data_IF_173122282132
#
_entry.id   IF_173122282132
#
_cell.length_a   1.000
_cell.length_b   1.000
_cell.length_c   1.000
_cell.angle_alpha   90.00
_cell.angle_beta   90.00
_cell.angle_gamma   90.00
#
_symmetry.space_group_name_H-M   'P 1'
#
loop_
_entity.id
_entity.type
_entity.pdbx_description
1 polymer ?
#
# COMPACT_ATOMS: atom_id res chain seq x y z
N UNK A 1 5.99 85.68 -8.60
CA UNK A 1 7.14 84.52 -8.59
C UNK A 1 6.33 83.22 -7.75
N UNK A 2 6.08 82.35 -7.85
CA UNK A 2 5.64 80.87 -7.39
C UNK A 2 6.74 79.54 -7.28
N UNK A 3 6.85 79.40 -6.20
CA UNK A 3 7.77 78.19 -6.04
C UNK A 3 7.13 76.96 -6.28
N UNK A 4 7.19 75.89 -6.73
CA UNK A 4 7.11 74.56 -6.96
C UNK A 4 7.90 73.68 -6.12
N UNK A 5 7.33 73.02 -5.42
CA UNK A 5 7.83 72.23 -4.64
C UNK A 5 7.65 71.25 -4.97
N UNK A 6 8.51 69.89 -5.18
CA UNK A 6 8.24 68.83 -6.11
C UNK A 6 8.29 67.73 -4.61
N UNK A 7 7.06 67.31 -4.32
CA UNK A 7 7.37 66.09 -3.52
C UNK A 7 8.00 64.57 -4.30
N UNK A 8 8.91 64.11 -3.51
CA UNK A 8 9.42 62.56 -4.15
C UNK A 8 8.52 61.72 -3.14
N UNK A 9 7.89 60.46 -4.02
CA UNK A 9 7.37 59.32 -3.00
C UNK A 9 8.29 58.86 -3.50
N UNK A 10 8.74 57.73 -1.93
CA UNK A 10 9.31 56.77 -2.48
C UNK A 10 8.61 56.17 -2.17
N UNK A 11 8.27 54.65 -3.09
CA UNK A 11 8.05 53.54 -2.89
C UNK A 11 8.87 52.78 -2.63
N UNK A 12 8.07 51.79 -0.73
CA UNK A 12 9.06 51.07 -0.76
C UNK A 12 8.30 49.98 -0.89
N UNK A 13 9.48 49.20 -1.61
CA UNK A 13 9.10 47.68 -2.09
C UNK A 13 9.21 46.74 -1.36
N UNK A 14 8.26 46.32 -0.47
CA UNK A 14 8.74 44.61 0.59
C UNK A 14 8.28 43.58 0.18
N UNK A 15 9.99 43.30 -0.17
CA UNK A 15 10.05 41.95 -0.70
C UNK A 15 9.89 40.71 -0.13
N UNK A 16 8.56 40.02 0.38
CA UNK A 16 8.30 38.92 0.45
C UNK A 16 9.44 37.69 0.55
N UNK A 17 10.12 36.94 1.03
CA UNK A 17 10.72 35.83 1.02
C UNK A 17 9.92 34.74 1.13
N UNK A 18 9.27 34.17 0.03
CA UNK A 18 8.65 32.78 0.73
C UNK A 18 9.98 32.14 0.73
N UNK A 19 9.73 31.61 2.40
CA UNK A 19 10.19 30.17 2.96
C UNK A 19 9.71 28.81 2.81
N UNK A 20 10.42 28.37 1.30
CA UNK A 20 9.93 27.46 0.64
C UNK A 20 10.67 26.26 1.71
N UNK A 21 10.02 25.66 3.04
CA UNK A 21 10.67 24.49 3.95
C UNK A 21 10.59 23.51 2.96
N UNK A 22 11.89 22.44 2.95
CA UNK A 22 12.22 20.85 1.96
C UNK A 22 11.06 20.47 2.71
N UNK A 23 9.86 19.99 2.02
CA UNK A 23 9.13 18.55 2.62
C UNK A 23 10.27 17.87 3.14
N UNK A 24 10.48 17.27 4.57
CA UNK A 24 11.07 16.33 4.61
C UNK A 24 10.71 15.09 4.72
N UNK A 25 11.32 14.53 3.43
CA UNK A 25 10.66 13.21 2.72
C UNK A 25 11.19 12.16 4.22
N UNK A 26 10.23 11.85 5.17
CA UNK A 26 10.53 10.50 6.16
C UNK A 26 10.87 9.69 5.80
N UNK A 27 12.34 9.29 6.02
CA UNK A 27 12.59 7.62 5.58
C UNK A 27 12.59 7.22 6.59
N UNK A 28 11.50 6.59 5.72
CA UNK A 28 10.24 5.43 6.28
C UNK A 28 10.88 4.45 6.50
N UNK A 29 12.30 4.06 6.26
CA UNK A 29 13.05 2.44 6.31
C UNK A 29 14.46 2.04 7.46
N UNK A 30 14.27 3.71 7.71
CA UNK A 30 15.04 3.87 9.23
C UNK A 30 14.72 3.23 10.66
N UNK A 31 13.54 2.90 11.14
CA UNK A 31 12.96 2.37 11.97
C UNK A 31 11.17 1.56 12.20
N UNK A 32 11.42 0.91 11.25
CA UNK A 32 10.55 0.25 11.09
C UNK A 32 10.64 -1.16 12.27
N UNK A 33 9.25 -0.81 12.69
CA UNK A 33 8.55 -1.92 14.12
C UNK A 33 7.70 -2.77 13.31
N UNK A 34 8.16 -4.23 12.81
CA UNK A 34 7.58 -5.00 12.25
C UNK A 34 7.08 -5.88 13.35
N UNK A 35 5.49 -6.43 12.89
CA UNK A 35 4.97 -7.15 13.96
C UNK A 35 4.41 -8.37 13.23
N UNK A 36 4.01 -9.70 13.43
CA UNK A 36 3.17 -10.60 12.97
C UNK A 36 1.93 -9.99 13.27
N UNK A 37 1.05 -10.06 12.35
CA UNK A 37 -0.53 -10.63 11.93
C UNK A 37 -0.68 -12.09 11.92
N UNK A 38 -1.96 -12.08 12.50
CA UNK A 38 -2.83 -13.85 12.24
C UNK A 38 -4.24 -13.45 12.29
N UNK A 39 -4.92 -14.30 11.37
CA UNK A 39 -6.14 -14.47 10.58
C UNK A 39 -6.27 -15.49 11.37
N UNK A 40 -7.01 -15.58 12.51
CA UNK A 40 -7.31 -17.06 13.29
C UNK A 40 -8.35 -17.94 11.77
N UNK A 41 -9.47 -17.79 11.32
CA UNK A 41 -9.79 -18.68 10.86
C UNK A 41 -9.38 -19.07 10.10
N UNK A 42 -8.23 -18.93 9.18
CA UNK A 42 -7.84 -19.45 8.12
C UNK A 42 -6.05 -19.75 8.60
N UNK A 43 -5.60 -19.57 9.70
CA UNK A 43 -4.36 -19.52 9.58
C UNK A 43 -3.33 -18.61 8.72
N UNK A 44 -3.94 -17.54 7.99
CA UNK A 44 -3.09 -16.31 7.56
C UNK A 44 -2.11 -15.60 8.42
N UNK A 45 -0.54 -15.77 8.17
CA UNK A 45 0.49 -15.06 8.84
C UNK A 45 1.51 -14.37 7.83
N UNK A 46 1.85 -12.95 8.55
CA UNK A 46 2.41 -12.12 7.51
C UNK A 46 3.07 -10.90 8.44
N UNK A 47 3.89 -10.65 8.69
CA UNK A 47 4.68 -9.55 8.90
C UNK A 47 4.53 -8.16 8.50
N UNK A 48 4.10 -7.16 9.48
CA UNK A 48 3.17 -5.75 8.73
C UNK A 48 4.12 -4.85 9.81
N UNK A 49 4.63 -3.26 9.08
CA UNK A 49 5.01 -2.63 9.92
C UNK A 49 3.57 -1.51 10.94
N UNK A 50 3.99 -2.02 12.10
CA UNK A 50 2.95 -1.85 13.24
C UNK A 50 3.05 -0.33 13.75
N UNK A 51 4.21 0.32 13.14
CA UNK A 51 4.63 1.61 13.94
C UNK A 51 3.87 3.03 11.87
N UNK A 52 3.49 2.17 11.41
CA UNK A 52 2.65 2.68 10.13
C UNK A 52 1.47 2.50 10.14
N UNK A 53 0.97 1.09 10.41
CA UNK A 53 -0.55 0.80 10.53
C UNK A 53 -1.21 0.75 11.64
N UNK A 54 -2.01 1.71 11.51
CA UNK A 54 -3.34 1.45 12.59
C UNK A 54 -4.31 0.54 11.97
N UNK A 55 -4.93 -0.16 13.46
CA UNK A 55 -5.97 -0.92 12.81
C UNK A 55 -7.43 -0.26 12.34
N UNK A 56 -8.12 -0.48 11.12
CA UNK A 56 -8.79 0.61 10.51
C UNK A 56 -10.66 -0.75 9.47
N UNK A 57 -10.69 -1.66 10.90
CA UNK A 57 -11.94 -2.56 10.69
C UNK A 57 -11.49 -3.51 9.74
N UNK A 58 -12.64 -4.31 9.13
CA UNK A 58 -12.34 -5.55 8.27
C UNK A 58 -12.44 -5.11 6.83
N UNK A 59 -11.84 -6.30 6.38
CA UNK A 59 -11.02 -6.06 4.99
C UNK A 59 -12.36 -6.24 3.80
N UNK A 60 -12.08 -5.42 2.69
CA UNK A 60 -13.59 -5.64 1.70
C UNK A 60 -13.81 -6.75 1.39
N UNK A 61 -13.13 -7.89 1.56
CA UNK A 61 -13.49 -9.16 0.96
C UNK A 61 -12.82 -10.20 2.51
N UNK A 62 -13.57 -11.17 2.30
CA UNK A 62 -12.85 -12.40 3.33
C UNK A 62 -12.91 -12.02 4.74
N UNK A 63 -12.45 -12.92 5.66
CA UNK A 63 -11.91 -12.54 7.21
C UNK A 63 -10.44 -12.01 7.15
N UNK A 64 -10.31 -11.07 8.09
CA UNK A 64 -9.36 -10.65 8.61
C UNK A 64 -9.22 -9.56 8.97
N UNK A 65 -8.12 -8.27 8.70
CA UNK A 65 -8.52 -6.96 8.95
C UNK A 65 -7.64 -5.90 8.60
N UNK A 66 -8.46 -4.73 8.00
CA UNK A 66 -7.72 -3.61 7.35
C UNK A 66 -7.05 -2.41 8.39
N UNK A 67 -5.73 -2.35 7.79
CA UNK A 67 -5.01 -0.94 8.68
C UNK A 67 -4.97 -0.09 7.51
N UNK A 68 -4.82 1.76 7.62
CA UNK A 68 -4.50 2.40 7.54
C UNK A 68 -3.64 3.53 7.94
N UNK A 69 -2.48 3.44 6.61
CA UNK A 69 -1.06 4.67 7.48
C UNK A 69 -1.95 5.79 8.40
N UNK A 70 -1.31 6.27 9.05
CA UNK A 70 -1.56 7.32 10.17
C UNK A 70 -1.89 8.45 9.43
N UNK A 71 -1.09 8.90 8.34
CA UNK A 71 -1.37 10.03 7.85
C UNK A 71 -2.65 9.69 6.32
N UNK A 72 -3.14 8.31 6.56
CA UNK A 72 -4.33 8.13 5.65
C UNK A 72 -4.20 7.64 4.34
N UNK A 73 -2.77 7.68 3.96
CA UNK A 73 -2.83 7.92 2.40
C UNK A 73 -2.19 6.39 1.64
N UNK A 74 -1.72 5.49 3.05
CA UNK A 74 -1.37 3.75 2.88
C UNK A 74 -2.69 2.94 2.96
N UNK A 75 -2.91 2.28 2.19
CA UNK A 75 -4.46 0.88 2.81
C UNK A 75 -3.62 -0.36 2.83
N UNK A 76 -3.20 -1.34 4.06
CA UNK A 76 -2.90 -2.27 3.94
C UNK A 76 -4.49 -3.53 4.45
N UNK A 77 -4.88 -4.52 3.03
CA UNK A 77 -6.07 -5.17 3.67
C UNK A 77 -5.06 -6.85 4.35
N UNK A 78 -5.08 -7.36 4.84
CA UNK A 78 -4.74 -8.94 5.14
C UNK A 78 -6.11 -9.34 5.40
N UNK A 79 -6.12 -10.45 4.67
CA UNK A 79 -7.38 -11.40 4.59
C UNK A 79 -6.61 -12.85 3.79
N UNK A 80 -7.89 -13.50 4.67
CA UNK A 80 -8.28 -14.99 4.26
C UNK A 80 -9.41 -15.61 3.72
N UNK A 81 -9.55 -16.01 2.53
CA UNK A 81 -11.05 -16.73 1.99
C UNK A 81 -10.68 -17.97 1.87
N UNK A 82 -11.80 -18.94 1.82
CA UNK A 82 -12.14 -20.46 1.80
C UNK A 82 -12.14 -20.57 0.13
N UNK A 83 -11.17 -21.91 -0.60
CA UNK A 83 -10.89 -22.34 -1.83
C UNK A 83 -11.84 -23.28 -1.90
N UNK A 84 -13.13 -22.99 -1.73
CA UNK A 84 -14.40 -24.57 -2.21
C UNK A 84 -14.00 -24.57 -3.61
N UNK A 85 -14.07 -24.12 -4.13
CA UNK A 85 -13.75 -24.19 -5.94
C UNK A 85 -12.37 -25.17 -6.43
N UNK A 86 -11.56 -25.19 -5.62
CA UNK A 86 -10.09 -25.52 -5.35
C UNK A 86 -9.92 -24.97 -6.55
N UNK A 87 -9.83 -23.71 -6.60
CA UNK A 87 -8.78 -22.76 -8.00
C UNK A 87 -7.69 -22.57 -8.04
N UNK A 88 -6.84 -22.39 -8.73
CA UNK A 88 -5.36 -22.23 -8.96
C UNK A 88 -5.52 -20.97 -8.44
N UNK A 89 -3.80 -20.14 -8.39
CA UNK A 89 -3.96 -19.04 -8.80
C UNK A 89 -3.88 -17.88 -10.34
N UNK A 90 -3.93 -18.68 -11.15
CA UNK A 90 -4.13 -18.76 -12.65
C UNK A 90 -5.52 -18.60 -12.94
N UNK A 91 -6.78 -19.51 -12.60
CA UNK A 91 -7.58 -19.55 -12.43
C UNK A 91 -8.55 -17.89 -11.55
N UNK A 92 -8.27 -18.45 -10.40
CA UNK A 92 -8.57 -16.91 -9.34
C UNK A 92 -8.47 -15.76 -9.55
N UNK A 93 -7.48 -15.54 -10.16
CA UNK A 93 -6.59 -14.17 -10.81
C UNK A 93 -7.29 -14.09 -12.15
N UNK A 94 -8.18 -15.22 -12.74
CA UNK A 94 -9.04 -14.45 -13.89
C UNK A 94 -10.13 -14.51 -13.67
N UNK A 95 -11.22 -14.89 -12.61
CA UNK A 95 -12.45 -14.28 -12.68
C UNK A 95 -12.79 -13.30 -11.41
N UNK A 96 -11.49 -12.88 -10.32
CA UNK A 96 -11.32 -12.31 -9.77
C UNK A 96 -10.72 -11.14 -10.05
N UNK A 97 -9.91 -11.08 -10.93
CA UNK A 97 -9.58 -9.49 -11.56
C UNK A 97 -10.19 -8.87 -12.20
N UNK A 98 -10.78 -7.84 -11.43
CA UNK A 98 -11.94 -6.36 -11.84
C UNK A 98 -11.03 -5.12 -12.76
N UNK A 99 -10.15 -5.35 -13.40
CA UNK A 99 -9.28 -4.27 -13.92
C UNK A 99 -8.65 -5.33 -15.40
N UNK A 100 -8.73 -4.09 -16.41
CA UNK A 100 -8.17 -4.63 -17.48
C UNK A 100 -6.61 -5.65 -17.35
N UNK A 101 -5.91 -6.43 -17.83
CA UNK A 101 -4.49 -7.11 -17.73
C UNK A 101 -3.55 -6.30 -18.03
N UNK A 102 -3.82 -5.23 -19.28
CA UNK A 102 -2.83 -4.42 -19.82
C UNK A 102 -2.68 -3.53 -18.78
N UNK A 103 -3.91 -3.03 -17.90
CA UNK A 103 -3.43 -2.09 -16.85
C UNK A 103 -2.37 -2.40 -15.53
N UNK A 104 -1.82 -3.57 -15.65
CA UNK A 104 -0.96 -4.56 -14.79
C UNK A 104 0.30 -4.13 -15.08
N UNK A 105 1.00 -3.51 -14.28
CA UNK A 105 2.57 -3.44 -14.40
C UNK A 105 3.28 -3.99 -14.20
N UNK A 106 3.08 -5.04 -12.87
CA UNK A 106 3.80 -6.48 -12.35
C UNK A 106 2.94 -7.78 -12.80
N UNK A 107 2.99 -8.49 -12.88
CA UNK A 107 2.08 -9.67 -13.09
C UNK A 107 3.18 -10.94 -12.61
N UNK A 108 3.08 -12.07 -11.57
CA UNK A 108 3.79 -13.47 -11.38
C UNK A 108 2.75 -13.97 -10.67
N UNK A 109 2.99 -15.49 -11.74
CA UNK A 109 1.78 -16.38 -11.22
C UNK A 109 2.59 -17.36 -11.16
N UNK A 110 2.26 -18.44 -10.31
CA UNK A 110 3.54 -19.62 -9.68
C UNK A 110 2.06 -20.59 -9.53
N UNK A 111 2.43 -21.83 -9.13
CA UNK A 111 2.12 -22.73 -8.90
C UNK A 111 0.95 -23.12 -7.86
N UNK A 112 1.36 -21.91 -6.49
CA UNK A 112 0.99 -21.76 -4.98
C UNK A 112 0.49 -20.15 -4.88
N UNK A 113 1.26 -19.55 -5.80
CA UNK A 113 0.31 -17.71 -5.12
C UNK A 113 1.10 -17.09 -6.73
N UNK A 114 -0.01 -15.89 -6.44
CA UNK A 114 0.37 -14.76 -7.76
C UNK A 114 0.56 -13.29 -6.84
N UNK A 115 1.03 -12.58 -7.78
CA UNK A 115 1.75 -11.35 -7.41
C UNK A 115 1.55 -10.57 -8.34
N UNK A 116 0.73 -9.45 -8.11
CA UNK A 116 0.28 -8.36 -9.32
C UNK A 116 0.84 -7.01 -8.83
N UNK A 117 0.76 -5.95 -9.50
CA UNK A 117 0.95 -4.16 -9.46
C UNK A 117 -0.03 -4.08 -10.67
N UNK A 118 -0.30 -2.72 -10.32
CA UNK A 118 -0.88 -1.98 -10.89
C UNK A 118 -1.26 -0.17 -10.59
N UNK A 119 -0.90 0.12 -11.58
CA UNK A 119 -0.87 1.86 -11.07
C UNK A 119 -2.29 2.73 -11.76
N UNK A 120 -2.75 3.32 -10.99
CA UNK A 120 -3.86 4.12 -11.51
C UNK A 120 -4.00 5.43 -10.57
N UNK A 121 -4.26 6.25 -11.27
CA UNK A 121 -4.60 7.71 -10.25
C UNK A 121 -3.84 7.92 -9.35
N UNK A 122 -2.40 7.79 -9.61
CA UNK A 122 -1.60 7.89 -8.62
C UNK A 122 -1.19 6.95 -7.22
N UNK A 123 -1.68 6.53 -7.29
CA UNK A 123 -1.46 5.21 -6.64
C UNK A 123 -1.16 3.76 -7.11
N UNK A 124 -0.54 2.86 -5.94
CA UNK A 124 -0.18 1.66 -6.86
C UNK A 124 -0.95 0.79 -5.69
N UNK A 125 -1.45 -0.27 -6.33
CA UNK A 125 -1.91 -1.29 -5.79
C UNK A 125 -1.14 -2.98 -5.89
N UNK A 126 -0.57 -3.39 -4.80
CA UNK A 126 -0.03 -4.31 -5.00
C UNK A 126 -0.83 -5.61 -4.26
N UNK A 127 -1.36 -6.51 -4.82
CA UNK A 127 -1.71 -7.63 -4.54
C UNK A 127 -0.88 -8.94 -4.49
N UNK A 128 -1.05 -9.35 -3.51
CA UNK A 128 -0.19 -11.18 -3.19
C UNK A 128 -1.30 -12.18 -2.55
N UNK A 129 -1.46 -13.18 -3.39
CA UNK A 129 -2.23 -14.04 -2.85
C UNK A 129 -1.53 -15.76 -2.88
N UNK A 130 -1.44 -15.89 -1.43
CA UNK A 130 -0.87 -17.61 -1.58
C UNK A 130 -1.96 -18.81 -1.30
N UNK A 131 -1.91 -20.05 -2.33
CA UNK A 131 -2.88 -20.92 -2.10
C UNK A 131 -2.47 -21.61 -1.11
N UNK A 132 -3.37 -22.84 -0.42
CA UNK A 132 -2.97 -24.09 0.22
C UNK A 132 -2.85 -25.01 -0.41
N UNK A 133 -1.67 -25.85 0.14
CA UNK A 133 -1.38 -27.15 -1.04
C UNK A 133 -2.59 -28.18 -1.21
N UNK A 134 -3.31 -27.96 -0.42
CA UNK A 134 -4.40 -29.48 -0.16
C UNK A 134 -5.71 -29.01 -0.87
N UNK A 135 -5.84 -29.41 -1.57
CA UNK A 135 -8.04 -29.37 -2.12
C UNK A 135 -8.72 -27.89 -1.73
N UNK A 136 -9.32 -28.30 -1.56
CA UNK A 136 -10.07 -27.35 -0.48
C UNK A 136 -9.94 -26.49 0.62
N UNK A 137 -8.85 -25.84 0.19
CA UNK A 137 -7.80 -25.02 1.09
C UNK A 137 -8.25 -23.04 1.53
N UNK A 138 -7.69 -23.39 2.10
CA UNK A 138 -7.76 -21.03 1.97
C UNK A 138 -6.75 -20.39 1.03
N UNK A 139 -7.47 -19.44 0.93
CA UNK A 139 -6.67 -18.48 0.04
C UNK A 139 -6.26 -17.16 0.73
N UNK A 140 -4.72 -17.33 1.19
CA UNK A 140 -3.67 -16.20 2.32
C UNK A 140 -3.83 -15.05 1.55
N UNK A 141 -3.98 -13.90 1.49
CA UNK A 141 -3.74 -12.71 0.99
C UNK A 141 -3.44 -11.29 1.57
N UNK A 142 -2.97 -10.57 0.87
CA UNK A 142 -2.96 -9.06 1.42
C UNK A 142 -3.18 -8.58 0.02
N UNK A 143 -3.42 -7.00 0.37
CA UNK A 143 -3.53 -6.20 -0.66
C UNK A 143 -3.27 -4.75 0.00
N UNK A 144 -2.33 -4.04 -1.19
CA UNK A 144 -1.48 -2.81 -0.17
C UNK A 144 -1.74 -1.68 -1.41
N UNK A 145 -2.04 -0.57 -0.73
CA UNK A 145 -2.51 0.79 -1.89
C UNK A 145 -1.49 1.83 -1.00
N UNK A 146 -0.81 2.32 -1.73
CA UNK A 146 0.54 3.61 -1.40
C UNK A 146 0.16 4.53 -2.55
N UNK A 147 0.68 5.46 -2.55
CA UNK A 147 0.98 6.95 -3.46
C UNK A 147 2.40 6.22 -4.25
N UNK A 148 2.01 6.63 -5.42
CA UNK A 148 2.95 6.19 -6.16
C UNK A 148 4.17 7.21 -6.34
N UNK A 149 4.61 8.29 -6.07
CA UNK A 149 5.59 9.43 -5.44
C UNK A 149 6.33 9.04 -4.45
N UNK A 150 6.13 7.88 -3.95
CA UNK A 150 6.10 7.22 -2.50
C UNK A 150 6.80 5.93 -2.86
N UNK A 151 6.88 5.24 -4.17
CA UNK A 151 7.12 3.70 -4.47
C UNK A 151 8.44 3.26 -4.28
N UNK A 152 9.53 4.32 -4.36
CA UNK A 152 10.81 3.60 -3.97
C UNK A 152 11.49 3.32 -2.50
N UNK A 153 9.96 4.23 -1.32
CA UNK A 153 9.92 4.36 0.03
C UNK A 153 9.66 2.98 0.38
N UNK A 154 8.44 2.68 -0.40
CA UNK A 154 7.52 1.50 -0.20
C UNK A 154 8.18 -0.09 -0.49
N UNK A 155 9.37 -0.09 -1.74
CA UNK A 155 9.83 -1.03 -2.64
C UNK A 155 9.94 -1.56 -1.12
N UNK A 156 11.09 -1.70 -0.29
CA UNK A 156 11.13 -2.53 0.99
C UNK A 156 10.44 -3.18 1.52
N UNK A 157 9.37 -2.36 1.92
CA UNK A 157 8.40 -2.77 2.51
C UNK A 157 7.64 -3.72 2.12
N UNK A 158 7.03 -3.35 0.89
CA UNK A 158 6.07 -4.25 0.04
C UNK A 158 6.66 -5.39 -0.16
N UNK A 159 7.52 -5.63 -0.59
CA UNK A 159 8.86 -6.99 -0.47
C UNK A 159 8.72 -7.44 0.61
N UNK A 160 9.26 -7.16 1.84
CA UNK A 160 9.00 -7.65 2.94
C UNK A 160 8.09 -8.51 3.53
N UNK A 161 7.16 -7.21 3.27
CA UNK A 161 5.90 -7.80 3.91
C UNK A 161 4.99 -9.27 2.89
N UNK A 162 5.52 -9.57 1.51
CA UNK A 162 4.85 -10.26 -0.06
C UNK A 162 6.25 -11.45 0.67
N UNK A 163 7.23 -11.70 1.07
CA UNK A 163 7.96 -12.46 1.41
C UNK A 163 7.52 -13.27 2.95
N UNK A 164 6.87 -12.41 3.72
CA UNK A 164 6.67 -13.23 4.62
C UNK A 164 4.84 -13.59 4.99
N UNK A 165 4.24 -13.72 3.90
CA UNK A 165 2.96 -13.99 3.76
C UNK A 165 3.13 -16.07 3.67
N UNK A 166 2.57 -16.41 4.84
CA UNK A 166 2.37 -18.06 4.76
C UNK A 166 0.89 -18.10 5.47
N UNK A 167 0.66 -19.21 5.27
CA UNK A 167 -0.61 -20.05 5.77
C UNK A 167 0.53 -20.52 7.16
N UNK A 168 -0.45 -20.64 8.15
CA UNK A 168 -0.19 -21.12 9.74
C UNK A 168 0.29 -22.57 9.82
N UNK A 169 1.33 -22.66 9.72
CA UNK A 169 1.82 -24.36 9.64
C UNK A 169 1.30 -25.04 11.00
N UNK A 170 0.21 -25.49 11.18
CA UNK A 170 -0.42 -26.74 12.17
C UNK A 170 0.53 -27.52 12.50
#
# INVERSE_FOLDING_TARGET
>A
MRALSKCLLATFITSVLALSTPARSLDRTSNIEWRTFTVQDFGTTLLYPANIFLPAGRPGKGTGQRFKSADGRADLSIYSLPNEAGETPATYLRHNLRMDRSALQYTRIARSFFAISSEREGVILYSRCNFSKRGRGAIHCFDLVYPQEEKRSWDAVVTRISLSLRPLEG
#
